data_IF_711953912925
#
_entry.id   IF_711953912925
#
_cell.length_a   1.000
_cell.length_b   1.000
_cell.length_c   1.000
_cell.angle_alpha   90.00
_cell.angle_beta   90.00
_cell.angle_gamma   90.00
#
_symmetry.space_group_name_H-M   'P 1'
#
loop_
_entity.id
_entity.type
_entity.pdbx_description
1 polymer ?
#
# COMPACT_ATOMS: atom_id res chain seq x y z
N UNK A 1 -1.62 -1.49 -5.68
CA UNK A 1 -0.49 -1.85 -6.37
C UNK A 1 -0.03 -3.00 -5.71
N UNK A 2 0.09 -3.84 -6.98
CA UNK A 2 0.04 -5.58 -6.93
C UNK A 2 0.97 -6.03 -8.36
N UNK A 3 1.53 -5.26 -8.74
CA UNK A 3 2.60 -5.84 -10.17
C UNK A 3 3.88 -6.10 -9.40
N UNK A 4 4.36 -5.96 -8.17
CA UNK A 4 5.90 -5.44 -7.81
C UNK A 4 6.31 -7.46 -8.40
N UNK A 5 7.86 -7.33 -8.46
CA UNK A 5 8.42 -8.47 -8.61
C UNK A 5 8.58 -9.51 -7.55
N UNK A 6 8.66 -9.02 -6.27
CA UNK A 6 8.77 -9.93 -5.29
C UNK A 6 10.01 -10.80 -4.77
N UNK A 7 11.31 -10.09 -5.07
CA UNK A 7 12.67 -10.14 -5.41
C UNK A 7 13.23 -10.71 -4.12
N UNK A 8 12.50 -10.41 -2.78
CA UNK A 8 13.39 -10.42 -1.11
C UNK A 8 12.90 -11.94 -0.73
N UNK A 9 11.91 -12.09 -0.92
CA UNK A 9 11.21 -13.33 -0.12
C UNK A 9 11.72 -14.88 -0.78
N UNK A 10 12.59 -14.96 -1.52
CA UNK A 10 12.93 -15.93 -2.31
C UNK A 10 11.81 -16.92 -2.26
N UNK A 11 10.64 -17.02 -2.24
CA UNK A 11 9.54 -17.84 -2.35
C UNK A 11 9.05 -17.93 -3.93
N UNK A 12 8.83 -19.32 -4.05
CA UNK A 12 8.03 -19.32 -5.35
C UNK A 12 7.16 -19.08 -6.11
N UNK A 13 6.16 -17.72 -5.16
CA UNK A 13 4.89 -17.02 -5.32
C UNK A 13 5.34 -16.14 -5.43
N UNK A 14 4.17 -15.34 -5.70
CA UNK A 14 3.73 -13.98 -6.11
C UNK A 14 3.62 -13.69 -5.14
N UNK A 15 4.17 -12.06 -4.94
CA UNK A 15 4.27 -11.28 -3.69
C UNK A 15 2.56 -11.02 -2.94
N UNK A 16 1.39 -10.67 -3.83
CA UNK A 16 0.80 -10.44 -3.51
C UNK A 16 -0.57 -11.77 -3.24
N UNK A 17 0.15 -12.91 -3.53
CA UNK A 17 -0.41 -14.07 -2.90
C UNK A 17 0.23 -15.11 -1.81
N UNK A 18 1.07 -14.52 -1.47
CA UNK A 18 2.02 -14.98 -0.39
C UNK A 18 0.60 -15.21 1.02
N UNK A 19 0.92 -15.98 1.22
CA UNK A 19 -0.57 -16.50 2.59
C UNK A 19 -0.25 -16.12 4.24
N UNK A 20 -0.43 -15.21 4.70
CA UNK A 20 -0.82 -14.75 6.00
C UNK A 20 -1.84 -15.66 6.70
N UNK A 21 -1.44 -16.17 7.62
CA UNK A 21 -2.67 -16.98 8.30
C UNK A 21 -3.10 -17.79 7.60
N UNK A 22 -3.19 -17.92 6.36
CA UNK A 22 -3.96 -18.93 5.43
C UNK A 22 -4.00 -18.07 4.35
N UNK A 23 -4.74 -16.95 4.63
CA UNK A 23 -5.25 -16.27 3.26
C UNK A 23 -4.16 -15.36 2.25
N UNK A 24 -4.36 -14.84 1.17
CA UNK A 24 -3.62 -14.05 0.55
C UNK A 24 -3.18 -12.84 0.94
N UNK A 25 -2.50 -12.06 1.13
CA UNK A 25 -1.63 -10.73 1.78
C UNK A 25 -2.68 -9.76 0.84
N UNK A 26 -3.05 -9.89 -0.38
CA UNK A 26 -4.35 -8.77 -1.44
C UNK A 26 -5.26 -9.00 -0.45
N UNK A 27 -5.86 -10.01 -0.33
CA UNK A 27 -7.14 -10.39 0.21
C UNK A 27 -7.52 -9.28 1.73
N UNK A 28 -6.14 -9.34 2.07
CA UNK A 28 -6.62 -8.40 3.81
C UNK A 28 -6.44 -6.62 3.20
N UNK A 29 -5.98 -6.47 2.19
CA UNK A 29 -6.01 -4.77 1.46
C UNK A 29 -7.35 -4.95 0.76
N UNK A 30 -7.72 -6.01 0.00
CA UNK A 30 -9.18 -5.68 -0.31
C UNK A 30 -10.15 -5.95 0.55
N UNK A 31 -10.18 -6.51 1.23
CA UNK A 31 -11.16 -6.31 2.30
C UNK A 31 -11.57 -5.05 3.31
N UNK A 32 -9.74 -4.55 3.57
CA UNK A 32 -10.10 -3.11 4.30
C UNK A 32 -10.58 -2.19 3.33
N UNK A 33 -9.80 -2.17 2.15
CA UNK A 33 -10.77 -1.28 1.01
C UNK A 33 -12.57 -1.28 1.14
N UNK A 34 -13.03 -2.52 1.04
CA UNK A 34 -14.17 -3.15 0.78
C UNK A 34 -15.29 -2.14 2.25
N UNK A 35 -14.65 -2.68 3.03
CA UNK A 35 -14.75 -2.01 4.72
C UNK A 35 -14.65 -0.06 4.97
N UNK A 36 -13.84 0.36 4.21
CA UNK A 36 -13.57 1.92 4.74
C UNK A 36 -14.70 2.27 3.51
N UNK A 37 -15.42 3.07 4.59
CA UNK A 37 -16.50 4.58 3.86
C UNK A 37 -16.38 5.69 3.27
N UNK A 38 -15.51 5.80 2.63
CA UNK A 38 -14.55 6.82 1.84
C UNK A 38 -13.74 6.35 0.96
N UNK A 39 -14.40 5.02 0.37
CA UNK A 39 -13.89 4.05 -0.89
C UNK A 39 -14.87 3.90 -1.69
N UNK A 40 -15.20 4.74 -2.98
CA UNK A 40 -15.92 4.13 -4.07
C UNK A 40 -15.85 2.98 -4.31
N UNK A 41 -14.56 2.78 -5.59
CA UNK A 41 -13.87 1.82 -6.66
C UNK A 41 -12.77 1.21 -5.63
N UNK A 42 -12.55 -0.21 -6.46
CA UNK A 42 -11.04 -0.56 -5.83
C UNK A 42 -10.56 -1.19 -7.29
N UNK A 43 -9.53 -0.58 -7.72
CA UNK A 43 -8.56 -1.24 -8.77
C UNK A 43 -7.40 -1.32 -8.38
N UNK A 44 -7.12 -2.82 -9.12
CA UNK A 44 -5.66 -3.55 -8.64
C UNK A 44 -5.11 -3.34 -9.85
N UNK A 45 -3.81 -2.64 -9.76
CA UNK A 45 -3.14 -2.80 -10.01
C UNK A 45 -1.91 -3.92 -10.50
N UNK A 46 -1.71 -4.54 -11.22
CA UNK A 46 -0.87 -6.03 -11.77
C UNK A 46 -0.03 -5.70 -13.06
N UNK A 47 1.11 -6.56 -13.02
CA UNK A 47 2.07 -6.37 -14.27
C UNK A 47 2.13 -8.10 -15.05
N UNK A 48 2.87 -8.12 -16.34
CA UNK A 48 3.52 -9.45 -16.40
C UNK A 48 4.31 -10.07 -14.98
N UNK A 49 4.39 -9.28 -14.33
CA UNK A 49 5.42 -10.34 -13.13
C UNK A 49 4.23 -11.00 -12.21
N UNK A 50 3.14 -10.41 -12.15
CA UNK A 50 2.18 -10.85 -11.35
C UNK A 50 1.06 -11.72 -12.19
N UNK A 51 0.93 -12.80 -12.79
CA UNK A 51 -0.49 -12.82 -14.01
C UNK A 51 -1.20 -13.40 -13.15
N UNK A 52 -0.21 -14.57 -11.75
CA UNK A 52 -1.46 -15.32 -10.86
C UNK A 52 -2.10 -14.43 -9.86
N UNK A 53 -2.05 -13.61 -9.60
CA UNK A 53 -2.23 -12.42 -8.93
C UNK A 53 -3.16 -11.81 -10.20
N UNK A 54 -3.09 -11.85 -10.90
CA UNK A 54 -4.02 -11.42 -11.68
C UNK A 54 -5.47 -12.08 -12.18
N UNK A 55 -4.92 -13.29 -12.42
CA UNK A 55 -5.82 -15.12 -12.37
C UNK A 55 -6.97 -15.02 -10.91
N UNK A 56 -6.46 -14.49 -9.84
CA UNK A 56 -6.81 -14.58 -8.94
C UNK A 56 -7.56 -13.85 -8.65
N UNK A 57 -7.42 -12.47 -9.01
CA UNK A 57 -8.28 -11.34 -8.43
C UNK A 57 -9.92 -11.32 -9.32
N UNK A 58 -10.06 -12.55 -10.22
CA UNK A 58 -11.35 -12.19 -11.10
C UNK A 58 -12.53 -13.23 -9.94
N UNK A 59 -11.82 -13.46 -9.17
CA UNK A 59 -12.81 -13.99 -7.84
C UNK A 59 -13.42 -12.93 -7.06
N UNK A 60 -13.12 -11.81 -7.08
CA UNK A 60 -13.34 -10.49 -6.55
C UNK A 60 -14.05 -9.38 -7.21
N UNK A 61 -15.20 -8.54 -6.90
CA UNK A 61 -15.63 -7.83 -7.85
C UNK A 61 -14.79 -6.38 -7.82
N UNK A 62 -13.31 -6.28 -8.14
CA UNK A 62 -12.69 -5.15 -8.51
C UNK A 62 -12.14 -5.19 -10.06
N UNK A 63 -11.80 -3.81 -10.38
CA UNK A 63 -11.01 -3.33 -11.91
C UNK A 63 -9.78 -4.13 -12.16
N UNK A 64 -9.10 -4.59 -12.60
CA UNK A 64 -7.64 -5.09 -13.02
C UNK A 64 -6.89 -4.42 -13.77
N UNK A 65 -6.27 -3.70 -13.23
CA UNK A 65 -5.19 -2.90 -14.83
C UNK A 65 -4.02 -3.54 -15.05
N UNK A 66 -3.36 -4.02 -15.96
CA UNK A 66 -2.46 -4.19 -16.28
C UNK A 66 -1.47 -3.20 -16.48
N UNK A 67 -0.57 -2.90 -15.70
CA UNK A 67 1.08 -1.82 -15.62
C UNK A 67 2.35 -2.36 -16.09
N UNK A 68 3.33 -1.80 -16.76
CA UNK A 68 4.35 -2.14 -17.13
C UNK A 68 5.34 -3.15 -16.49
N UNK A 69 5.02 -2.73 -14.83
CA UNK A 69 5.67 -3.31 -13.93
C UNK A 69 7.32 -2.79 -13.70
N UNK A 70 7.46 -1.59 -14.09
CA UNK A 70 8.85 -0.90 -13.77
C UNK A 70 9.24 -1.05 -12.68
N UNK A 71 8.43 0.18 -11.71
CA UNK A 71 8.42 0.45 -10.05
C UNK A 71 6.94 1.27 -9.87
N UNK A 72 6.95 1.24 -8.20
CA UNK A 72 5.47 1.78 -7.71
C UNK A 72 4.91 2.87 -8.54
N UNK A 73 6.00 3.94 -8.52
CA UNK A 73 5.72 5.16 -8.82
C UNK A 73 5.28 5.11 -10.29
N UNK A 74 5.85 4.80 -11.66
CA UNK A 74 5.84 4.45 -12.57
C UNK A 74 4.61 3.81 -12.90
N UNK A 75 4.45 2.55 -12.94
CA UNK A 75 3.14 1.57 -12.48
C UNK A 75 1.62 2.65 -11.95
N UNK A 76 2.04 3.42 -10.79
CA UNK A 76 1.01 4.24 -10.51
C UNK A 76 0.49 5.05 -11.44
N UNK A 77 1.31 6.01 -11.46
CA UNK A 77 1.23 6.91 -12.68
C UNK A 77 0.65 6.75 -13.90
N UNK A 78 1.32 5.41 -14.79
CA UNK A 78 0.58 4.87 -16.00
C UNK A 78 -0.77 4.19 -15.63
N UNK A 79 -0.90 4.02 -14.47
CA UNK A 79 -2.50 4.02 -13.81
C UNK A 79 -3.36 4.69 -13.84
N UNK A 80 -2.72 5.93 -13.33
CA UNK A 80 -3.89 7.17 -12.98
C UNK A 80 -3.91 8.02 -14.61
N UNK A 81 -3.07 7.72 -15.52
CA UNK A 81 -3.20 8.58 -16.89
C UNK A 81 -4.22 8.19 -17.60
N UNK A 82 -3.98 6.00 -17.69
CA UNK A 82 -4.79 5.10 -18.31
C UNK A 82 -5.95 5.87 -18.33
N UNK A 83 -6.56 5.58 -17.03
CA UNK A 83 -7.83 5.08 -16.32
C UNK A 83 -8.33 6.81 -16.31
N UNK A 84 -7.50 7.80 -16.75
CA UNK A 84 -7.75 9.54 -16.05
C UNK A 84 -8.51 9.40 -13.80
N UNK A 85 -7.65 8.90 -13.63
CA UNK A 85 -7.93 8.73 -12.22
C UNK A 85 -8.59 10.94 -11.70
N UNK A 86 -9.04 10.82 -11.06
CA UNK A 86 -9.41 11.88 -10.33
C UNK A 86 -8.61 11.99 -8.82
N UNK A 87 -8.74 12.23 -7.93
CA UNK A 87 -8.20 12.02 -6.30
C UNK A 87 -8.29 10.40 -6.07
N UNK A 88 -7.28 9.66 -5.85
CA UNK A 88 -7.20 8.36 -6.05
C UNK A 88 -6.18 8.14 -4.41
N UNK A 89 -6.16 7.05 -3.67
CA UNK A 89 -5.54 6.42 -2.85
C UNK A 89 -4.75 4.91 -3.50
N UNK A 90 -3.42 5.00 -3.37
CA UNK A 90 -2.62 3.93 -4.09
C UNK A 90 -1.94 3.47 -3.00
N UNK A 91 -2.20 2.09 -2.59
CA UNK A 91 -1.90 1.65 -1.51
C UNK A 91 -0.85 -0.02 -2.20
N UNK A 92 0.05 0.26 -1.42
CA UNK A 92 0.95 -1.48 -1.43
C UNK A 92 0.03 -2.15 -1.27
N UNK A 93 0.18 -3.65 -1.78
CA UNK A 93 -0.83 -5.27 -1.50
C UNK A 93 -0.25 -5.78 -0.54
N UNK A 94 0.69 -5.30 0.00
CA UNK A 94 1.62 -6.00 1.51
C UNK A 94 1.23 -5.61 2.60
N UNK A 95 0.54 -5.18 3.04
CA UNK A 95 -0.04 -4.40 4.58
C UNK A 95 -1.33 -5.35 4.91
N UNK A 96 -1.00 -6.17 5.71
CA UNK A 96 -1.96 -7.51 5.91
C UNK A 96 -2.37 -7.02 7.00
N UNK A 97 -2.41 -5.96 7.72
CA UNK A 97 -2.89 -5.40 8.74
C UNK A 97 -3.55 -4.24 8.53
N UNK A 98 -3.81 -3.88 7.76
CA UNK A 98 -4.51 -2.84 7.29
C UNK A 98 -6.13 -2.57 7.87
N UNK A 99 -6.64 -1.60 7.85
CA UNK A 99 -8.07 -1.72 8.06
C UNK A 99 -9.07 -0.49 7.59
N UNK A 100 -10.10 -0.50 7.23
CA UNK A 100 -11.23 0.40 6.49
C UNK A 100 -11.55 1.73 7.39
N UNK A 101 -10.99 1.79 8.63
CA UNK A 101 -10.95 2.92 9.73
C UNK A 101 -10.06 3.82 9.55
N UNK A 102 -8.43 2.99 9.47
CA UNK A 102 -7.14 3.71 8.63
C UNK A 102 -7.34 4.28 7.30
N UNK A 103 -7.56 3.63 6.61
CA UNK A 103 -8.16 4.05 5.62
C UNK A 103 -9.06 5.32 5.59
N UNK A 104 -10.07 5.47 5.93
CA UNK A 104 -11.10 6.47 6.10
C UNK A 104 -10.38 8.00 6.70
N UNK A 105 -9.49 7.43 7.62
CA UNK A 105 -9.04 8.76 8.57
C UNK A 105 -7.64 9.44 7.81
N UNK A 106 -6.98 8.47 6.91
CA UNK A 106 -6.50 9.01 5.64
C UNK A 106 -6.98 9.46 4.84
N UNK A 107 -7.83 9.33 4.30
CA UNK A 107 -8.68 10.40 3.02
C UNK A 107 -9.01 11.39 4.46
N UNK A 108 -9.64 11.51 5.46
CA UNK A 108 -9.69 12.74 5.90
C UNK A 108 -8.67 13.84 6.39
N UNK A 109 -7.59 13.09 6.24
CA UNK A 109 -6.54 13.48 6.67
C UNK A 109 -6.06 14.74 5.29
N UNK A 110 -5.96 13.92 4.37
CA UNK A 110 -6.00 13.94 3.06
C UNK A 110 -6.99 15.73 2.85
N UNK A 111 -8.09 15.52 2.87
CA UNK A 111 -9.17 16.27 2.90
C UNK A 111 -8.62 17.45 3.30
N UNK A 112 -8.39 17.90 4.71
CA UNK A 112 -8.08 18.81 5.37
C UNK A 112 -6.43 19.10 5.17
N UNK A 113 -5.38 18.73 4.77
CA UNK A 113 -4.29 18.92 4.23
C UNK A 113 -3.73 20.46 3.09
N UNK A 114 -4.91 20.36 2.39
CA UNK A 114 -5.16 21.40 1.23
C UNK A 114 -3.92 21.32 -0.23
N UNK A 115 -2.86 20.10 0.16
CA UNK A 115 -2.27 19.83 -0.97
C UNK A 115 -2.61 18.63 -1.97
N UNK A 116 -1.88 18.90 -3.37
CA UNK A 116 -2.41 17.81 -3.87
C UNK A 116 -2.23 16.44 -3.46
N UNK A 117 -0.98 16.00 -3.30
CA UNK A 117 -0.54 14.82 -2.07
C UNK A 117 -0.40 14.54 -1.25
N UNK A 118 -0.53 13.45 -0.71
CA UNK A 118 -0.15 13.61 0.55
C UNK A 118 -0.15 11.33 1.07
N UNK A 119 1.21 11.28 1.72
CA UNK A 119 2.54 10.30 1.54
C UNK A 119 1.71 9.97 3.03
N UNK A 120 1.43 8.49 3.25
CA UNK A 120 1.56 8.17 4.77
C UNK A 120 3.27 7.81 5.64
N UNK A 121 3.41 7.84 6.07
CA UNK A 121 4.79 7.55 6.79
C UNK A 121 4.58 7.33 8.43
N UNK A 122 5.20 5.96 8.73
CA UNK A 122 5.47 5.70 10.28
C UNK A 122 6.91 6.42 11.16
N UNK A 123 6.79 6.33 12.18
CA UNK A 123 8.62 6.72 12.97
C UNK A 123 9.27 5.54 12.76
N UNK A 124 10.55 5.85 12.43
CA UNK A 124 11.83 5.19 11.73
C UNK A 124 12.12 4.06 13.33
N UNK A 125 11.90 4.79 14.63
CA UNK A 125 11.94 3.89 15.57
C UNK A 125 10.57 2.57 15.68
N UNK A 126 9.65 3.27 15.19
CA UNK A 126 8.19 2.19 15.16
C UNK A 126 8.73 0.54 14.48
N UNK A 127 9.01 0.60 13.26
CA UNK A 127 10.12 0.12 12.17
C UNK A 127 11.16 -0.41 13.09
N UNK A 128 12.10 -0.12 13.86
CA UNK A 128 13.16 -0.84 14.17
C UNK A 128 12.82 -1.41 15.60
N UNK A 129 12.09 -0.77 16.67
CA UNK A 129 11.25 -1.87 17.58
C UNK A 129 10.36 -3.13 17.37
N UNK A 130 9.85 -3.24 15.76
CA UNK A 130 9.77 -3.88 15.31
C UNK A 130 10.24 -5.33 14.62
N UNK A 131 11.22 -4.66 14.65
CA UNK A 131 12.74 -5.46 13.56
C UNK A 131 12.25 -5.49 12.21
N UNK A 132 11.78 -4.70 11.77
CA UNK A 132 11.53 -4.43 10.25
C UNK A 132 13.02 -4.58 9.87
N UNK A 133 12.44 -4.63 8.20
CA UNK A 133 13.72 -4.24 7.35
C UNK A 133 13.48 -2.65 6.94
N UNK A 134 14.37 -1.43 6.69
CA UNK A 134 13.94 -0.25 6.32
C UNK A 134 15.05 -0.19 5.31
N UNK A 135 14.39 0.32 3.99
CA UNK A 135 15.28 0.42 3.09
C UNK A 135 14.94 1.90 2.40
N UNK A 136 14.58 2.91 2.52
CA UNK A 136 14.32 3.94 2.48
C UNK A 136 13.88 5.08 3.76
N UNK A 137 14.42 6.09 4.26
CA UNK A 137 13.63 6.91 5.38
C UNK A 137 14.29 8.16 4.98
N UNK A 138 13.58 9.30 5.55
CA UNK A 138 13.85 10.78 5.37
C UNK A 138 13.39 11.49 6.60
N UNK A 139 13.63 12.85 6.64
CA UNK A 139 13.03 13.24 7.46
C UNK A 139 11.98 14.20 7.53
N UNK A 140 11.36 14.15 8.57
CA UNK A 140 9.63 15.37 8.37
C UNK A 140 9.98 15.94 10.00
N UNK A 141 10.30 17.40 10.42
CA UNK A 141 10.10 18.02 11.29
C UNK A 141 11.23 17.35 12.45
N UNK A 142 12.74 17.35 11.42
CA UNK A 142 14.00 16.72 12.87
C UNK A 142 13.46 15.07 12.66
N UNK A 143 12.72 14.63 12.42
CA UNK A 143 12.09 13.05 12.97
C UNK A 143 12.21 11.95 11.36
N UNK A 144 13.14 11.16 11.74
CA UNK A 144 13.38 9.93 10.54
C UNK A 144 12.19 9.68 10.68
N UNK A 145 11.67 9.31 9.13
CA UNK A 145 10.05 8.75 8.90
C UNK A 145 10.49 8.11 7.90
N UNK A 146 9.64 6.70 7.49
CA UNK A 146 9.56 5.49 6.89
C UNK A 146 8.02 5.71 5.78
N UNK A 147 7.72 6.27 4.40
CA UNK A 147 6.60 5.98 4.13
C UNK A 147 6.59 4.30 4.18
N UNK A 148 5.00 4.28 4.12
CA UNK A 148 4.04 2.65 4.14
C UNK A 148 3.45 2.15 3.34
N UNK A 149 4.06 2.90 1.72
CA UNK A 149 2.94 2.37 0.68
C UNK A 149 1.66 2.62 0.69
N UNK A 150 1.40 4.05 1.13
CA UNK A 150 -0.12 4.74 1.54
C UNK A 150 0.22 6.38 0.77
N UNK A 151 -0.52 6.68 -0.42
CA UNK A 151 -0.23 7.35 -0.38
C UNK A 151 -1.78 8.28 -1.12
N UNK A 152 -2.17 9.52 -0.98
CA UNK A 152 -3.30 9.98 -1.85
C UNK A 152 -3.03 10.83 -2.51
N UNK A 153 -3.30 11.26 -3.64
CA UNK A 153 -3.31 11.69 -4.76
C UNK A 153 -4.02 12.54 -6.05
N UNK A 154 -4.00 13.73 -5.78
CA UNK A 154 -4.62 14.24 -7.55
C UNK A 154 -4.52 14.21 -8.66
N UNK A 155 -4.63 12.96 -9.27
CA UNK A 155 -4.47 12.45 -10.37
C UNK A 155 -4.28 13.87 -11.84
N UNK A 156 -5.56 14.55 -11.58
CA UNK A 156 -5.73 15.67 -12.23
C UNK A 156 -5.00 16.84 -12.45
N UNK A 157 -4.05 16.83 -11.40
CA UNK A 157 -2.61 17.76 -11.20
C UNK A 157 -1.69 17.03 -11.61
N UNK A 158 -1.29 16.30 -11.63
CA UNK A 158 0.10 15.73 -12.24
C UNK A 158 0.06 15.72 -13.58
N UNK A 159 0.89 17.00 -14.03
CA UNK A 159 1.42 17.14 -15.53
C UNK A 159 2.59 17.11 -15.67
N UNK A 160 3.64 16.18 -16.47
CA UNK A 160 4.46 16.66 -16.64
C UNK A 160 5.47 15.51 -15.44
N UNK A 161 7.19 15.59 -15.85
CA UNK A 161 7.91 15.37 -14.99
C UNK A 161 7.79 16.19 -13.67
N UNK A 162 7.28 16.98 -13.14
CA UNK A 162 7.47 17.82 -12.15
C UNK A 162 6.54 16.72 -10.64
N UNK A 163 7.39 16.98 -9.29
CA UNK A 163 6.98 16.26 -7.98
C UNK A 163 5.61 16.98 -7.78
N UNK A 164 4.66 16.20 -7.25
CA UNK A 164 3.11 17.24 -6.69
C UNK A 164 3.93 17.35 -5.54
N UNK A 165 3.01 18.79 -4.87
CA UNK A 165 3.64 19.21 -3.83
C UNK A 165 2.81 18.82 -2.73
N UNK A 166 3.33 17.60 -1.77
CA UNK A 166 2.68 16.62 -0.77
C UNK A 166 2.73 16.75 0.94
N UNK A 167 2.14 16.45 1.74
CA UNK A 167 1.91 16.64 3.02
C UNK A 167 2.25 14.85 3.56
N UNK A 168 2.81 15.04 4.35
CA UNK A 168 3.32 13.98 5.43
C UNK A 168 2.68 13.28 6.15
N UNK A 169 1.79 12.62 6.09
CA UNK A 169 1.10 12.18 7.58
C UNK A 169 1.82 11.18 8.03
N UNK A 170 2.53 11.51 9.20
CA UNK A 170 2.85 10.63 9.91
C UNK A 170 2.20 10.12 11.35
N UNK A 171 1.65 9.19 11.12
CA UNK A 171 1.28 8.47 12.06
C UNK A 171 1.59 6.98 12.57
N UNK A 172 1.28 7.04 14.25
CA UNK A 172 2.43 5.49 14.61
C UNK A 172 1.45 5.00 15.74
N UNK A 173 1.04 3.85 14.54
CA UNK A 173 -0.24 2.66 14.30
C UNK A 173 1.18 1.62 13.76
N UNK A 174 1.50 0.55 14.73
CA UNK A 174 2.34 -0.07 14.53
C UNK A 174 1.66 -1.51 13.27
N UNK A 175 0.86 -1.05 12.92
CA UNK A 175 -0.06 -2.62 11.90
C UNK A 175 0.37 -1.40 10.58
N UNK A 176 0.19 -0.19 10.81
CA UNK A 176 0.88 0.41 9.27
C UNK A 176 2.61 0.48 8.95
N UNK A 177 3.21 0.21 9.91
CA UNK A 177 4.60 -0.50 9.70
C UNK A 177 5.18 -1.14 9.64
N UNK A 178 3.79 -2.96 9.08
CA UNK A 178 4.04 -3.78 9.07
C UNK A 178 3.97 -4.17 7.90
N UNK A 179 4.53 -4.05 6.65
CA UNK A 179 4.70 -4.87 5.26
C UNK A 179 5.53 -5.91 5.05
N UNK A 180 5.05 -7.09 3.96
CA UNK A 180 5.84 -8.37 4.23
C UNK A 180 6.29 -8.24 3.04
N UNK A 181 7.93 -8.21 3.24
CA UNK A 181 9.06 -8.19 2.77
C UNK A 181 9.99 -9.62 2.54
N UNK A 182 9.52 -10.22 4.08
CA UNK A 182 11.07 -10.99 4.25
C UNK A 182 10.39 -11.92 5.41
N UNK A 183 10.00 -13.50 5.58
CA UNK A 183 9.85 -14.17 6.15
C UNK A 183 9.78 -14.03 7.73
N UNK A 184 10.27 -12.86 7.91
CA UNK A 184 10.79 -12.47 9.50
C UNK A 184 9.04 -11.36 9.83
N UNK A 185 8.95 -11.05 8.39
CA UNK A 185 8.12 -10.20 8.84
C UNK A 185 6.70 -10.95 8.62
N UNK A 186 6.59 -11.84 7.80
CA UNK A 186 5.62 -12.61 7.65
C UNK A 186 5.31 -13.08 8.76
N UNK A 187 5.94 -13.52 9.50
CA UNK A 187 5.84 -14.27 11.09
C UNK A 187 4.77 -13.35 11.70
N UNK A 188 6.03 -12.13 12.10
CA UNK A 188 4.96 -11.12 12.93
C UNK A 188 4.08 -10.55 12.58
N UNK A 189 3.33 -10.29 11.58
CA UNK A 189 2.04 -10.12 11.04
C UNK A 189 1.16 -11.30 11.22
N UNK A 190 1.27 -12.39 11.05
CA UNK A 190 0.29 -13.78 11.32
C UNK A 190 0.44 -13.51 13.18
N UNK A 191 1.70 -13.50 13.75
CA UNK A 191 1.19 -12.92 15.11
C UNK A 191 0.39 -12.34 15.65
N UNK A 192 0.42 -10.96 14.83
CA UNK A 192 0.04 -9.83 15.09
C UNK A 192 -1.58 -9.93 14.92
N UNK A 193 -2.07 -10.50 13.63
CA UNK A 193 -3.54 -10.77 13.62
C UNK A 193 -3.87 -11.83 14.05
N UNK A 194 -2.94 -12.83 14.45
CA UNK A 194 -3.37 -13.82 15.74
C UNK A 194 -4.28 -13.41 17.13
N UNK A 195 -3.59 -11.71 17.70
CA UNK A 195 -3.57 -11.21 18.64
C UNK A 195 -5.09 -10.58 18.19
N UNK A 196 -5.41 -9.60 17.39
CA UNK A 196 -6.56 -9.41 17.21
C UNK A 196 -7.82 -10.32 17.51
N UNK A 197 -7.97 -11.04 16.97
CA UNK A 197 -8.70 -12.61 17.30
C UNK A 197 -9.54 -13.03 18.53
N UNK A 198 -8.45 -12.10 19.06
CA UNK A 198 -8.76 -13.08 20.66
C UNK A 198 -9.29 -11.65 21.57
#
# INVERSE_FOLDING_TARGET
MAGGRGTRMQIPEEKPLIRVCGKPVIEYVIEALKDAKKIDSIIVATSACTPKTAKYLSKFQVQVVDTPGKDYVSDMGYASQNLKLGVFLAIAADLPLLTGEVLDAIVERYELCGKPALTVAVPLETKKRLGMCVEYSFKKDDKDVVPVGINVIDGRKRYGDEWLDQDIYLIDIEELAVNINTVKELLLAEQLLSNRKR
#
